data_IF_694804524797
#
_entry.id   IF_694804524797
#
_cell.length_a   1.000
_cell.length_b   1.000
_cell.length_c   1.000
_cell.angle_alpha   90.00
_cell.angle_beta   90.00
_cell.angle_gamma   90.00
#
_symmetry.space_group_name_H-M   'P 1'
#
loop_
_entity.id
_entity.type
_entity.pdbx_description
1 polymer ?
#
# COMPACT_ATOMS: atom_id res chain seq x y z
N UNK A 1 -27.16 -6.73 -17.72
CA UNK A 1 -25.37 -6.64 -18.09
C UNK A 1 -24.94 -4.86 -17.90
N UNK A 2 -24.84 -4.53 -16.68
CA UNK A 2 -24.31 -3.44 -16.60
C UNK A 2 -22.61 -3.31 -18.42
N UNK A 3 -23.17 -2.27 -18.71
CA UNK A 3 -22.14 -2.08 -19.92
C UNK A 3 -20.41 -1.60 -18.89
N UNK A 4 -19.69 -1.92 -18.99
CA UNK A 4 -18.53 -1.95 -19.09
C UNK A 4 -18.04 -0.08 -18.92
N UNK A 5 -17.85 0.23 -18.31
CA UNK A 5 -17.30 1.80 -18.32
C UNK A 5 -16.07 2.04 -19.39
N UNK A 6 -16.02 3.26 -20.34
CA UNK A 6 -14.79 3.48 -21.15
C UNK A 6 -14.20 3.67 -20.14
N UNK A 7 -13.22 3.31 -20.64
CA UNK A 7 -11.75 4.04 -20.56
C UNK A 7 -11.74 5.56 -19.77
N UNK A 8 -12.11 5.95 -20.23
CA UNK A 8 -11.99 7.60 -20.20
C UNK A 8 -13.44 7.89 -18.38
N UNK A 9 -14.21 7.34 -18.79
CA UNK A 9 -15.27 7.42 -17.29
C UNK A 9 -14.74 7.00 -16.57
N UNK A 10 -13.80 5.66 -16.26
CA UNK A 10 -13.24 5.35 -14.88
C UNK A 10 -12.45 6.22 -14.06
N UNK A 11 -12.78 6.19 -12.79
CA UNK A 11 -12.02 6.60 -12.01
C UNK A 11 -10.58 6.42 -12.00
N UNK A 12 -9.93 7.69 -11.91
CA UNK A 12 -8.49 7.50 -11.97
C UNK A 12 -7.83 7.35 -10.55
N UNK A 13 -7.05 6.32 -10.60
CA UNK A 13 -6.37 5.73 -8.96
C UNK A 13 -4.89 5.85 -8.69
N UNK A 14 -4.30 5.81 -7.80
CA UNK A 14 -2.88 5.42 -7.78
C UNK A 14 -2.57 4.54 -6.77
N UNK A 15 -1.55 3.57 -6.73
CA UNK A 15 -0.87 2.63 -6.26
C UNK A 15 0.36 2.81 -5.82
N UNK A 16 -0.02 2.65 -4.54
CA UNK A 16 1.27 3.07 -3.25
C UNK A 16 1.30 1.92 -2.36
N UNK A 17 2.94 1.70 -2.32
CA UNK A 17 3.60 0.73 -1.86
C UNK A 17 4.00 1.18 -0.12
N UNK A 18 3.81 0.57 0.90
CA UNK A 18 3.86 1.31 1.88
C UNK A 18 4.71 0.11 2.97
N UNK A 19 5.17 0.32 3.97
CA UNK A 19 5.43 -0.20 5.03
C UNK A 19 4.81 0.36 6.81
N UNK A 20 4.78 -0.76 7.58
CA UNK A 20 3.92 -0.39 8.25
C UNK A 20 5.22 -1.65 9.54
N UNK A 21 4.87 -1.53 11.07
CA UNK A 21 5.61 -1.87 11.91
C UNK A 21 5.05 -3.53 11.93
N UNK A 22 6.07 -4.13 12.56
CA UNK A 22 5.76 -5.56 12.74
C UNK A 22 5.06 -5.77 13.99
N UNK A 23 4.23 -5.23 14.02
CA UNK A 23 3.26 -4.78 15.73
C UNK A 23 2.05 -5.55 15.19
N UNK A 24 1.95 -5.32 14.02
CA UNK A 24 0.74 -5.46 13.03
C UNK A 24 0.79 -7.04 12.52
N UNK A 25 -0.34 -7.74 12.97
CA UNK A 25 -0.46 -9.27 12.25
C UNK A 25 -1.46 -9.91 11.41
N UNK A 26 -2.39 -8.80 10.99
CA UNK A 26 -3.77 -8.91 10.97
C UNK A 26 -4.08 -7.72 9.83
N UNK A 27 -5.08 -8.24 8.69
CA UNK A 27 -5.10 -7.38 7.51
C UNK A 27 -6.26 -6.43 8.28
N UNK A 28 -7.27 -6.78 8.90
CA UNK A 28 -7.77 -5.74 9.53
C UNK A 28 -7.16 -4.39 10.16
N UNK A 29 -5.88 -5.00 11.02
CA UNK A 29 -5.38 -3.94 11.95
C UNK A 29 -4.47 -2.93 11.25
N UNK A 30 -4.40 -3.75 9.38
CA UNK A 30 -3.65 -2.63 8.96
C UNK A 30 -4.65 -1.54 8.16
N UNK A 31 -6.16 -2.22 7.87
CA UNK A 31 -7.24 -1.44 7.54
C UNK A 31 -7.36 -0.38 8.46
N UNK A 32 -7.31 -0.89 9.83
CA UNK A 32 -7.62 0.03 10.77
C UNK A 32 -6.55 1.23 10.80
N UNK A 33 -5.66 0.91 10.93
CA UNK A 33 -4.31 2.10 11.15
C UNK A 33 -4.57 2.88 9.52
N UNK A 34 -4.59 2.42 8.58
CA UNK A 34 -4.85 3.30 7.74
C UNK A 34 -5.69 4.18 7.62
N UNK A 35 -7.04 3.66 8.11
CA UNK A 35 -8.21 4.87 8.61
C UNK A 35 -7.86 5.44 9.51
N UNK A 36 -7.30 5.47 10.96
CA UNK A 36 -7.03 6.01 11.98
C UNK A 36 -5.78 7.23 11.29
N UNK A 37 -4.87 6.76 10.12
CA UNK A 37 -4.25 7.63 9.32
C UNK A 37 -5.34 8.54 8.40
N UNK A 38 -5.57 7.99 7.84
CA UNK A 38 -6.57 8.76 6.80
C UNK A 38 -7.93 9.34 6.70
N UNK A 39 -8.17 10.40 6.78
CA UNK A 39 -9.69 11.35 6.60
C UNK A 39 -10.53 10.71 6.04
N UNK A 40 -11.95 10.55 7.02
CA UNK A 40 -13.09 9.62 6.37
C UNK A 40 -13.48 10.09 5.21
N UNK A 41 -13.01 11.28 4.25
CA UNK A 41 -13.55 11.28 3.20
C UNK A 41 -12.91 10.42 2.05
N UNK A 42 -11.33 9.96 2.39
CA UNK A 42 -10.47 9.31 1.75
C UNK A 42 -11.05 7.74 1.51
N UNK A 43 -11.41 7.54 0.35
CA UNK A 43 -11.53 6.16 -0.18
C UNK A 43 -9.79 5.63 -0.70
N UNK A 44 -9.86 4.52 -0.11
CA UNK A 44 -8.88 3.38 -0.31
C UNK A 44 -8.84 2.16 0.05
N UNK A 45 -8.36 1.25 -0.99
CA UNK A 45 -8.31 -0.61 -0.93
C UNK A 45 -7.12 -0.85 -0.45
N UNK A 46 -6.85 -2.09 0.03
CA UNK A 46 -5.80 -2.25 0.71
C UNK A 46 -6.03 -4.12 -0.62
N UNK A 47 -4.40 -4.14 -0.89
CA UNK A 47 -4.48 -5.20 -1.98
C UNK A 47 -3.44 -6.06 -1.67
N UNK A 48 -2.58 -5.86 -1.51
CA UNK A 48 -0.99 -7.05 -0.53
C UNK A 48 -0.99 -6.43 0.76
N UNK A 49 -0.84 -7.51 1.67
CA UNK A 49 -0.33 -7.44 2.68
C UNK A 49 0.41 -8.66 3.06
N UNK A 50 1.68 -8.19 3.43
CA UNK A 50 2.62 -9.50 3.53
C UNK A 50 3.37 -8.88 5.25
N UNK A 51 2.93 -9.43 6.41
CA UNK A 51 3.26 -9.09 7.77
C UNK A 51 4.57 -9.63 7.79
N UNK A 52 5.35 -9.04 8.91
CA UNK A 52 6.37 -9.38 9.77
C UNK A 52 6.91 -10.93 9.45
N UNK A 53 8.12 -11.23 9.17
CA UNK A 53 8.53 -12.89 9.03
C UNK A 53 8.06 -13.64 8.23
N UNK A 54 7.08 -13.24 7.06
CA UNK A 54 6.57 -13.47 5.61
C UNK A 54 8.10 -14.06 4.96
N UNK A 55 8.40 -15.08 4.18
CA UNK A 55 9.02 -14.64 3.33
C UNK A 55 8.94 -14.16 2.09
N UNK A 56 8.08 -13.49 1.96
CA UNK A 56 7.76 -12.36 0.91
C UNK A 56 7.99 -10.96 1.70
N UNK A 57 7.79 -10.66 2.90
CA UNK A 57 8.47 -9.84 3.15
C UNK A 57 10.08 -9.60 4.11
N UNK A 58 10.21 -10.89 4.09
CA UNK A 58 12.12 -10.58 4.16
C UNK A 58 12.86 -10.66 2.70
N UNK A 59 12.38 -10.99 1.95
CA UNK A 59 12.77 -10.91 0.47
C UNK A 59 12.09 -9.32 0.06
N UNK A 60 11.47 -8.58 0.57
CA UNK A 60 11.37 -7.07 -0.04
C UNK A 60 11.75 -5.89 0.94
N UNK A 61 11.96 -6.70 2.05
CA UNK A 61 12.94 -6.11 3.52
C UNK A 61 14.49 -6.04 2.84
N UNK A 62 15.04 -7.37 1.92
CA UNK A 62 16.20 -7.30 1.65
C UNK A 62 16.52 -6.32 0.29
N UNK A 63 15.69 -6.62 -0.33
CA UNK A 63 15.52 -5.85 -1.61
C UNK A 63 15.44 -4.33 -1.44
N UNK A 64 14.84 -3.78 -0.38
CA UNK A 64 15.10 -2.51 -0.18
C UNK A 64 15.87 -1.87 0.61
N UNK A 65 16.72 -3.08 1.16
CA UNK A 65 18.00 -2.70 1.85
C UNK A 65 17.19 -1.75 3.52
N UNK A 66 16.24 -2.66 3.99
CA UNK A 66 15.50 -2.30 5.06
C UNK A 66 16.01 -3.31 5.95
N UNK A 67 16.61 -2.71 7.56
CA UNK A 67 17.15 -3.28 8.25
C UNK A 67 16.26 -4.25 9.23
N UNK A 68 15.25 -3.26 9.26
CA UNK A 68 14.41 -3.83 10.57
C UNK A 68 12.56 -4.71 9.80
N UNK A 69 12.71 -5.04 10.95
CA UNK A 69 11.65 -6.37 10.58
C UNK A 69 10.13 -5.47 10.67
N UNK A 70 9.65 -5.44 9.60
CA UNK A 70 8.76 -4.48 9.02
C UNK A 70 7.53 -5.40 8.45
N UNK A 71 6.09 -4.72 8.18
CA UNK A 71 5.47 -4.97 7.12
C UNK A 71 5.11 -4.94 6.05
N UNK A 72 4.82 -4.97 4.81
CA UNK A 72 4.96 -4.94 3.41
C UNK A 72 3.56 -4.87 3.03
N UNK A 73 3.18 -3.41 2.60
CA UNK A 73 1.59 -3.58 1.82
C UNK A 73 1.54 -2.86 -0.04
N UNK A 74 0.37 -3.24 -0.13
CA UNK A 74 0.21 -2.06 -1.19
C UNK A 74 -1.54 -2.18 -1.08
N UNK A 75 -1.43 -0.25 -1.05
CA UNK A 75 -2.62 0.44 -1.43
C UNK A 75 -3.17 0.94 -2.75
N UNK A 76 -4.57 1.30 -2.90
CA UNK A 76 -5.22 1.91 -4.00
C UNK A 76 -5.89 2.81 -3.67
N UNK A 77 -5.74 4.08 -4.02
CA UNK A 77 -6.14 5.22 -3.97
C UNK A 77 -6.88 6.16 -4.96
N UNK A 78 -7.70 6.89 -4.91
CA UNK A 78 -8.17 8.01 -6.20
C UNK A 78 -7.05 8.82 -5.87
N UNK A 79 -7.14 9.23 -7.32
CA UNK A 79 -5.99 9.91 -7.66
C UNK A 79 -6.04 10.91 -7.04
N UNK A 80 -7.26 12.15 -7.31
CA UNK A 80 -7.55 13.47 -6.42
C UNK A 80 -6.96 13.42 -5.00
N UNK A 81 -7.10 11.82 -4.35
CA UNK A 81 -7.11 11.96 -2.80
C UNK A 81 -5.54 11.80 -2.81
N UNK A 82 -4.67 11.87 -3.88
CA UNK A 82 -2.92 10.80 -4.03
C UNK A 82 -2.43 12.02 -3.18
N UNK A 83 -2.25 13.53 -3.42
CA UNK A 83 -1.29 14.14 -2.68
C UNK A 83 -1.75 14.40 -1.37
N UNK A 84 -2.71 14.56 -0.89
CA UNK A 84 -3.54 14.69 0.81
C UNK A 84 -2.61 12.97 1.28
N UNK A 85 -3.24 11.62 0.73
CA UNK A 85 -2.68 10.76 1.39
C UNK A 85 -1.21 10.54 1.24
N UNK A 86 -0.17 11.43 0.31
CA UNK A 86 1.11 11.06 0.27
C UNK A 86 1.83 12.23 1.40
N UNK A 87 0.79 13.56 1.91
CA UNK A 87 1.57 14.08 2.84
C UNK A 87 1.04 13.84 4.37
N UNK A 88 0.03 12.92 4.28
CA UNK A 88 -0.59 12.03 5.58
C UNK A 88 0.49 11.10 5.90
N UNK A 89 1.14 10.49 4.87
CA UNK A 89 2.13 9.19 4.92
C UNK A 89 3.77 9.92 5.51
N UNK A 90 3.66 11.00 5.12
CA UNK A 90 4.80 11.33 4.90
C UNK A 90 4.75 11.73 6.92
N UNK A 91 3.95 12.57 7.08
CA UNK A 91 3.68 12.79 8.48
C UNK A 91 3.74 11.12 9.31
N UNK A 92 3.10 10.13 8.91
CA UNK A 92 3.25 9.17 9.88
C UNK A 92 4.55 8.09 10.20
N UNK A 93 5.18 8.67 8.73
CA UNK A 93 6.85 7.86 8.86
C UNK A 93 7.32 8.70 10.00
N UNK A 94 7.48 9.76 10.06
CA UNK A 94 8.17 10.54 11.12
C UNK A 94 7.55 10.06 12.40
N UNK A 95 6.70 9.51 13.01
CA UNK A 95 5.57 8.38 14.04
C UNK A 95 6.01 7.05 14.13
N UNK A 96 6.82 7.01 13.34
CA UNK A 96 7.11 5.80 12.84
C UNK A 96 5.53 4.68 12.44
N UNK A 97 4.60 5.32 12.44
CA UNK A 97 3.69 4.30 12.11
C UNK A 97 3.23 3.47 10.63
N UNK A 98 3.93 4.43 9.71
CA UNK A 98 4.14 4.01 8.32
C UNK A 98 4.43 4.68 7.42
N UNK A 99 5.53 3.96 6.60
CA UNK A 99 5.65 4.96 5.46
C UNK A 99 5.55 4.62 4.04
N UNK A 100 5.56 5.19 3.46
CA UNK A 100 5.25 4.94 1.97
C UNK A 100 6.58 4.14 1.20
N UNK A 101 6.66 3.74 0.36
CA UNK A 101 7.97 2.77 -0.07
C UNK A 101 8.06 3.54 -1.89
N UNK A 102 7.49 3.69 -2.25
CA UNK A 102 6.61 3.74 -3.64
C UNK A 102 5.16 3.94 -4.26
N UNK A 103 4.87 4.80 -5.31
CA UNK A 103 3.78 5.01 -5.81
C UNK A 103 3.70 5.24 -7.68
N UNK A 104 2.98 4.42 -8.19
CA UNK A 104 2.41 4.08 -9.42
C UNK A 104 1.12 4.33 -10.09
N UNK A 105 1.26 4.86 -11.23
CA UNK A 105 -0.40 4.19 -11.68
C UNK A 105 -0.88 2.99 -11.88
N UNK A 106 0.55 1.94 -11.81
CA UNK A 106 0.07 0.60 -12.29
C UNK A 106 0.97 -0.25 -10.99
N UNK A 107 -0.15 -1.15 -10.49
CA UNK A 107 0.41 -1.97 -9.02
C UNK A 107 1.56 -2.96 -9.87
N UNK A 108 1.62 -3.63 -11.12
CA UNK A 108 2.96 -4.56 -11.78
C UNK A 108 4.26 -3.40 -11.28
N UNK A 109 3.75 -2.19 -11.29
CA UNK A 109 5.30 -1.05 -11.16
C UNK A 109 6.02 -1.23 -9.55
N UNK A 110 4.50 -0.80 -8.88
CA UNK A 110 4.84 -0.56 -7.48
C UNK A 110 5.38 -2.04 -6.73
N UNK A 111 4.45 -3.19 -7.62
CA UNK A 111 5.32 -4.64 -6.82
C UNK A 111 6.85 -5.13 -7.26
N UNK A 112 6.76 -4.28 -8.32
CA UNK A 112 8.46 -4.67 -9.05
C UNK A 112 9.66 -4.14 -8.06
N UNK A 113 9.29 -2.56 -7.61
CA UNK A 113 10.32 -1.52 -7.06
C UNK A 113 10.03 -2.15 -5.37
N UNK A 114 9.32 -3.05 -4.93
CA UNK A 114 8.83 -3.76 -3.76
C UNK A 114 9.26 -5.08 -3.69
N UNK A 115 9.93 -5.29 -4.39
CA UNK A 115 10.32 -6.56 -4.90
C UNK A 115 9.07 -7.85 -4.42
N UNK A 116 8.15 -7.12 -4.39
CA UNK A 116 7.08 -8.29 -4.38
C UNK A 116 6.59 -9.35 -5.56
N UNK A 117 6.32 -10.56 -5.18
CA UNK A 117 5.99 -11.64 -6.29
C UNK A 117 4.76 -11.01 -6.91
N UNK A 118 4.74 -11.75 -8.32
CA UNK A 118 3.45 -11.84 -9.21
C UNK A 118 2.19 -12.49 -8.24
N UNK A 119 0.98 -11.94 -7.60
CA UNK A 119 -0.11 -12.53 -7.53
C UNK A 119 -0.88 -13.74 -8.18
N UNK A 120 -0.68 -14.68 -7.19
CA UNK A 120 -0.96 -16.08 -7.81
C UNK A 120 -2.12 -16.01 -8.54
N UNK A 121 -2.43 -16.51 -9.35
CA UNK A 121 -3.59 -16.41 -10.41
C UNK A 121 -4.53 -17.32 -9.73
N UNK A 122 -5.82 -17.01 -8.91
CA UNK A 122 -6.76 -17.90 -8.51
C UNK A 122 -7.68 -18.21 -10.29
#
# INVERSE_FOLDING_TARGET
>A
MAAKLSKAKRPKRRWIGLSFPSSIRSRGDVEELIKQLFSEDIHFRLYDAHFHGSDVAKASCEFQSIKDDIGVGIICVNLVDYDAVREMLSKSSTNGRMNSLSSSGKIRLVRQRLGLPKPKKK
#
